data_IF_891575393549
#
_entry.id   IF_891575393549
#
_cell.length_a   1.000
_cell.length_b   1.000
_cell.length_c   1.000
_cell.angle_alpha   90.00
_cell.angle_beta   90.00
_cell.angle_gamma   90.00
#
_symmetry.space_group_name_H-M   'P 1'
#
loop_
_entity.id
_entity.type
_entity.pdbx_description
1 polymer ?
#
# COMPACT_ATOMS: atom_id res chain seq x y z
N UNK A 1 17.33 8.05 -5.46
CA UNK A 1 17.00 8.22 -3.99
C UNK A 1 15.81 8.99 -4.00
N UNK A 2 14.32 8.93 -3.31
CA UNK A 2 13.18 9.30 -3.36
C UNK A 2 12.75 10.23 -2.66
N UNK A 3 12.44 10.94 -1.90
CA UNK A 3 11.73 11.81 -0.70
C UNK A 3 10.41 11.38 -0.76
N UNK A 4 9.90 10.97 0.23
CA UNK A 4 8.86 10.04 0.60
C UNK A 4 8.29 10.65 2.15
N UNK A 5 6.75 11.39 1.89
CA UNK A 5 6.17 11.71 3.24
C UNK A 5 5.59 10.61 3.73
N UNK A 6 4.92 10.54 4.69
CA UNK A 6 3.85 9.36 5.26
C UNK A 6 2.82 10.28 5.35
N UNK A 7 1.67 9.48 4.52
CA UNK A 7 0.19 10.67 4.46
C UNK A 7 -0.67 9.79 5.41
N UNK A 8 -0.70 8.54 5.96
CA UNK A 8 -1.84 7.77 6.15
C UNK A 8 -0.89 6.70 7.27
N UNK A 9 -1.42 6.42 8.37
CA UNK A 9 -1.74 5.43 9.80
C UNK A 9 -2.35 5.00 9.56
N UNK A 10 -3.26 3.89 9.78
CA UNK A 10 -4.36 3.10 10.15
C UNK A 10 -3.90 1.91 10.34
N UNK A 11 -4.74 0.95 11.30
CA UNK A 11 -4.82 -0.08 11.93
C UNK A 11 -5.39 -1.06 10.65
N UNK A 12 -5.15 -2.44 10.47
CA UNK A 12 -5.50 -3.58 9.11
C UNK A 12 -5.11 -4.46 9.91
N UNK A 13 -5.88 -5.98 9.56
CA UNK A 13 -5.66 -7.13 9.36
C UNK A 13 -4.66 -7.43 8.73
N UNK A 14 -3.78 -8.13 8.97
CA UNK A 14 -2.36 -8.55 7.89
C UNK A 14 -1.97 -10.25 8.60
N UNK A 15 -1.96 -10.79 7.83
CA UNK A 15 -2.05 -12.42 7.42
C UNK A 15 -3.01 -13.05 9.00
N UNK A 16 -4.01 -12.28 8.79
CA UNK A 16 -4.85 -12.92 10.09
C UNK A 16 -4.81 -12.10 11.86
N UNK A 17 -3.45 -11.41 12.00
CA UNK A 17 -2.97 -10.81 13.22
C UNK A 17 -3.18 -9.41 12.48
N UNK A 18 -3.12 -8.44 13.97
CA UNK A 18 -3.11 -6.88 14.15
C UNK A 18 -1.97 -6.42 13.38
N UNK A 19 -2.14 -5.57 12.42
CA UNK A 19 -1.20 -4.95 11.72
C UNK A 19 -1.22 -3.30 11.47
N UNK A 20 -0.48 -2.72 10.59
CA UNK A 20 -0.18 -1.45 10.67
C UNK A 20 -0.66 -0.81 9.22
N UNK A 21 -1.71 -0.08 8.22
CA UNK A 21 -1.17 0.20 6.74
C UNK A 21 -0.37 1.83 6.90
N UNK A 22 0.58 1.97 5.93
CA UNK A 22 1.08 2.77 5.92
C UNK A 22 1.71 3.75 4.97
N UNK A 23 1.11 4.59 3.91
CA UNK A 23 0.94 5.19 2.94
C UNK A 23 1.95 6.33 2.58
N UNK A 24 3.29 6.13 2.05
CA UNK A 24 4.32 6.84 1.71
C UNK A 24 3.97 7.82 0.31
N UNK A 25 4.07 9.11 0.47
CA UNK A 25 3.43 10.03 -0.65
C UNK A 25 4.84 10.33 -1.27
N UNK A 26 5.22 10.58 -2.56
CA UNK A 26 6.45 11.17 -2.82
C UNK A 26 6.20 12.32 -2.70
N UNK A 27 7.53 13.34 -2.30
CA UNK A 27 7.29 15.18 -2.09
C UNK A 27 7.36 14.86 -3.63
N UNK A 28 6.33 15.49 -4.64
CA UNK A 28 6.62 15.94 -5.93
C UNK A 28 7.74 16.91 -5.76
N UNK A 29 8.50 16.29 -7.41
CA UNK A 29 9.32 18.34 -7.72
C UNK A 29 8.28 18.64 -7.64
N UNK A 30 8.74 19.62 -7.05
CA UNK A 30 8.14 21.34 -7.54
C UNK A 30 8.38 21.51 -8.88
N UNK A 31 7.92 21.58 -9.73
CA UNK A 31 8.39 21.68 -10.96
C UNK A 31 8.71 23.65 -10.64
N UNK A 32 9.82 23.88 -11.08
CA UNK A 32 10.82 25.45 -10.61
C UNK A 32 10.27 25.54 -12.33
N UNK A 33 8.78 26.20 -12.03
CA UNK A 33 8.39 26.67 -13.83
C UNK A 33 8.97 28.50 -13.26
N UNK A 34 9.72 28.25 -14.27
CA UNK A 34 10.78 29.73 -14.35
C UNK A 34 9.58 30.97 -14.55
N UNK A 35 9.84 31.99 -14.21
CA UNK A 35 8.98 32.97 -14.08
C UNK A 35 8.12 33.17 -15.37
N UNK A 36 6.77 33.14 -15.58
CA UNK A 36 6.30 33.21 -17.02
C UNK A 36 5.99 34.58 -16.96
N UNK A 37 5.71 35.22 -18.01
CA UNK A 37 4.86 36.29 -18.10
C UNK A 37 3.51 36.10 -17.54
N UNK A 38 3.05 37.00 -16.77
CA UNK A 38 1.85 37.23 -15.96
C UNK A 38 0.74 36.36 -16.98
N UNK A 39 0.49 36.40 -18.39
CA UNK A 39 -0.35 36.02 -19.37
C UNK A 39 0.14 34.79 -19.32
N UNK A 40 1.28 33.88 -19.08
CA UNK A 40 1.48 32.47 -18.77
C UNK A 40 0.87 31.60 -17.15
N UNK A 41 1.34 32.77 -16.55
CA UNK A 41 0.18 32.29 -15.29
C UNK A 41 -1.02 32.32 -15.07
N UNK A 42 -1.70 33.21 -15.54
CA UNK A 42 -3.53 32.71 -15.85
C UNK A 42 -3.82 31.70 -16.89
N UNK A 43 -2.95 31.41 -17.65
CA UNK A 43 -3.20 30.48 -18.34
C UNK A 43 -3.09 28.92 -17.82
N UNK A 44 -1.81 28.83 -17.23
CA UNK A 44 -1.83 27.79 -16.29
C UNK A 44 -2.39 27.40 -15.01
N UNK A 45 -2.81 28.81 -14.40
CA UNK A 45 -4.26 28.55 -13.28
C UNK A 45 -5.60 28.13 -14.05
N UNK A 46 -6.01 28.48 -15.26
CA UNK A 46 -7.17 28.32 -15.92
C UNK A 46 -6.84 26.88 -16.45
N UNK A 47 -6.51 26.18 -17.15
CA UNK A 47 -5.68 24.98 -17.04
C UNK A 47 -5.94 24.17 -15.99
N UNK A 48 -5.07 24.14 -15.05
CA UNK A 48 -5.07 23.50 -13.53
C UNK A 48 -6.34 23.25 -13.26
N UNK A 49 -7.15 24.67 -13.44
CA UNK A 49 -8.37 24.59 -12.80
C UNK A 49 -9.34 23.74 -13.45
N UNK A 50 -9.25 23.68 -14.71
CA UNK A 50 -9.90 22.91 -15.86
C UNK A 50 -9.46 21.70 -15.48
N UNK A 51 -8.14 20.91 -15.38
CA UNK A 51 -8.14 19.62 -15.29
C UNK A 51 -8.26 19.23 -13.70
N UNK A 52 -8.42 20.33 -13.08
CA UNK A 52 -8.88 19.60 -11.36
C UNK A 52 -10.57 19.30 -11.15
N UNK A 53 -11.11 20.23 -11.88
CA UNK A 53 -12.45 19.66 -12.16
C UNK A 53 -12.82 18.79 -12.93
N UNK A 54 -12.08 17.94 -14.04
CA UNK A 54 -12.25 17.19 -15.11
C UNK A 54 -12.04 15.77 -14.16
N UNK A 55 -10.84 16.19 -13.15
CA UNK A 55 -10.13 15.31 -11.93
C UNK A 55 -11.75 14.86 -10.86
N UNK A 56 -11.69 15.83 -10.76
CA UNK A 56 -13.18 15.51 -9.19
C UNK A 56 -14.48 14.98 -10.28
N UNK A 57 -14.91 15.39 -11.57
CA UNK A 57 -15.57 14.36 -12.72
C UNK A 57 -15.28 13.10 -12.85
N UNK A 58 -14.03 12.69 -12.04
CA UNK A 58 -13.87 11.02 -12.72
C UNK A 58 -13.27 11.02 -14.15
N UNK A 59 -13.21 12.50 -15.06
CA UNK A 59 -13.08 11.75 -16.26
C UNK A 59 -11.79 12.19 -16.59
N UNK A 60 -10.91 12.57 -15.81
CA UNK A 60 -9.17 12.32 -16.37
C UNK A 60 -8.79 11.56 -15.33
N UNK A 61 -7.90 10.40 -15.27
CA UNK A 61 -6.68 10.27 -14.22
C UNK A 61 -6.26 11.37 -13.63
N UNK A 62 -6.60 11.33 -12.33
CA UNK A 62 -5.33 12.42 -11.30
C UNK A 62 -4.10 11.62 -11.87
N UNK A 63 -3.36 12.45 -12.20
CA UNK A 63 -1.88 12.24 -12.39
C UNK A 63 -1.64 11.99 -10.78
N UNK A 64 -1.40 10.54 -10.82
CA UNK A 64 -0.99 10.30 -8.69
C UNK A 64 0.13 10.72 -8.66
N UNK A 65 0.60 11.42 -7.74
CA UNK A 65 2.04 11.63 -7.19
C UNK A 65 2.63 9.74 -6.69
N UNK A 66 3.90 9.64 -7.62
CA UNK A 66 3.75 8.26 -7.12
C UNK A 66 3.97 7.80 -5.72
N UNK A 67 3.22 6.57 -5.30
CA UNK A 67 2.34 6.15 -3.89
C UNK A 67 3.00 4.73 -3.53
N UNK A 68 3.64 4.50 -2.11
CA UNK A 68 3.87 3.15 -1.85
C UNK A 68 3.32 3.43 -0.53
N UNK A 69 2.37 2.07 -0.91
CA UNK A 69 1.34 1.28 0.37
C UNK A 69 2.24 0.32 1.02
N UNK A 70 2.26 0.46 2.16
CA UNK A 70 2.77 -1.31 2.94
C UNK A 70 2.21 -1.35 4.14
N UNK A 71 1.34 -2.75 4.02
CA UNK A 71 0.81 -3.48 5.04
C UNK A 71 1.53 -3.90 5.83
N UNK A 72 2.01 -3.91 7.15
CA UNK A 72 3.01 -4.32 8.07
C UNK A 72 2.15 -5.12 9.20
N UNK A 73 2.93 -6.03 9.33
CA UNK A 73 2.46 -6.51 11.14
C UNK A 73 2.64 -5.52 11.84
N UNK A 74 2.34 -5.85 12.97
CA UNK A 74 2.86 -4.54 14.40
C UNK A 74 4.24 -5.15 14.60
N UNK A 75 5.12 -5.86 14.74
CA UNK A 75 6.50 -6.21 14.44
C UNK A 75 7.09 -5.26 13.47
N UNK A 76 7.28 -5.44 12.55
CA UNK A 76 7.59 -5.31 10.92
C UNK A 76 7.17 -3.25 11.14
N UNK A 77 6.20 -2.60 11.24
CA UNK A 77 5.71 -1.53 11.85
C UNK A 77 7.14 -0.43 12.81
N UNK A 78 6.99 -1.77 13.71
CA UNK A 78 8.37 -1.28 14.94
C UNK A 78 9.12 -1.35 14.63
N UNK A 79 9.77 -2.22 13.54
CA UNK A 79 11.51 -2.59 13.08
C UNK A 79 11.75 -1.07 11.84
N UNK A 80 10.56 -0.84 11.20
CA UNK A 80 10.36 0.46 10.26
C UNK A 80 11.00 2.20 11.12
N UNK A 81 10.91 1.89 12.29
CA UNK A 81 11.44 3.02 13.55
C UNK A 81 9.56 3.66 13.81
N UNK A 82 8.69 3.27 13.37
CA UNK A 82 7.00 3.57 13.93
C UNK A 82 6.73 4.80 13.17
N UNK A 83 7.07 4.95 12.20
CA UNK A 83 6.83 6.44 11.22
C UNK A 83 5.38 6.84 11.66
N UNK A 84 5.65 8.25 11.79
CA UNK A 84 4.65 9.23 11.81
C UNK A 84 3.98 10.00 11.04
N UNK A 85 3.27 10.72 11.10
CA UNK A 85 2.18 10.96 9.82
C UNK A 85 3.12 12.84 9.47
N UNK A 86 3.44 13.27 8.75
CA UNK A 86 4.03 13.69 7.99
C UNK A 86 5.64 13.99 7.85
N UNK A 87 5.97 12.63 8.51
CA UNK A 87 7.38 12.70 8.62
C UNK A 87 8.11 12.18 7.01
N UNK A 88 9.52 12.95 6.82
CA UNK A 88 10.27 12.49 5.71
C UNK A 88 10.88 11.61 5.89
N UNK A 89 10.74 10.31 4.87
CA UNK A 89 11.68 9.23 4.45
C UNK A 89 12.30 9.39 3.48
N UNK A 90 14.04 8.98 3.26
CA UNK A 90 14.55 8.67 1.79
C UNK A 90 14.55 7.33 1.43
N UNK A 91 13.50 7.13 0.56
CA UNK A 91 13.90 5.89 -0.07
C UNK A 91 15.24 5.47 -1.18
N UNK A 92 15.88 4.47 -1.10
CA UNK A 92 17.32 4.46 -1.04
C UNK A 92 16.88 3.27 -2.10
N UNK A 93 16.91 3.33 -3.52
CA UNK A 93 16.89 1.61 -3.94
C UNK A 93 18.39 1.66 -4.52
N UNK A 94 18.96 0.90 -3.60
CA UNK A 94 20.81 0.85 -3.87
C UNK A 94 20.98 -0.55 -4.77
N UNK A 95 20.05 -1.29 -4.18
CA UNK A 95 20.60 -3.06 -5.44
C UNK A 95 18.88 -2.99 -6.06
N UNK A 96 17.91 -2.18 -6.02
CA UNK A 96 16.47 -2.63 -6.45
C UNK A 96 15.62 -3.17 -5.44
N UNK A 97 14.51 -3.46 -6.30
CA UNK A 97 13.48 -4.08 -5.32
C UNK A 97 13.30 -5.32 -6.01
N UNK A 98 13.68 -6.41 -4.78
CA UNK A 98 13.32 -7.95 -4.95
C UNK A 98 11.63 -8.25 -4.64
N UNK A 99 11.03 -9.02 -5.20
CA UNK A 99 10.07 -9.23 -4.98
C UNK A 99 9.80 -10.71 -5.09
N UNK A 100 9.55 -11.51 -4.11
CA UNK A 100 9.79 -12.96 -4.04
C UNK A 100 8.30 -13.64 -3.56
N UNK A 101 7.61 -13.93 -4.89
CA UNK A 101 6.55 -14.71 -4.73
C UNK A 101 6.41 -15.65 -3.14
N UNK A 102 5.63 -15.32 -2.24
CA UNK A 102 5.45 -16.27 -0.77
C UNK A 102 4.34 -17.07 -1.37
N UNK A 103 4.85 -18.25 -1.33
CA UNK A 103 3.32 -19.59 -1.42
C UNK A 103 3.17 -20.05 -0.84
N UNK A 104 1.62 -20.26 0.22
CA UNK A 104 1.46 -20.93 1.22
C UNK A 104 1.22 -22.33 0.60
N UNK A 105 1.83 -22.93 1.21
CA UNK A 105 1.11 -24.78 1.29
C UNK A 105 0.20 -24.91 2.78
N UNK A 106 -1.19 -24.90 1.78
CA UNK A 106 -1.81 -25.08 2.59
C UNK A 106 -1.88 -26.51 3.55
N UNK A 107 -1.37 -26.44 4.35
CA UNK A 107 -1.57 -27.82 5.55
C UNK A 107 -3.18 -28.11 4.83
N UNK A 108 -3.84 -29.17 3.86
CA UNK A 108 -4.75 -29.77 4.25
C UNK A 108 -4.89 -30.77 5.77
N UNK A 109 -6.08 -30.11 6.60
CA UNK A 109 -6.00 -30.81 7.71
C UNK A 109 -6.64 -32.41 7.52
N UNK A 110 -6.29 -33.27 7.18
CA UNK A 110 -7.01 -34.72 6.82
C UNK A 110 -7.57 -34.97 8.14
N UNK A 111 -8.96 -34.57 8.05
CA UNK A 111 -9.88 -34.82 9.15
C UNK A 111 -10.47 -36.43 8.58
N UNK A 112 -9.43 -37.04 9.47
CA UNK A 112 -10.13 -38.62 10.01
C UNK A 112 -11.24 -38.78 10.52
N UNK A 113 -12.07 -38.97 10.11
CA UNK A 113 -13.10 -39.41 10.69
C UNK A 113 -13.23 -40.50 11.24
N UNK A 114 -13.99 -40.87 12.72
CA UNK A 114 -14.14 -42.66 13.28
C UNK A 114 -14.96 -43.03 12.99
N UNK A 115 -14.76 -44.34 12.31
CA UNK A 115 -16.67 -44.99 12.29
C UNK A 115 -16.65 -45.72 13.33
N UNK A 116 -18.16 -45.34 13.29
CA UNK A 116 -18.81 -46.45 14.56
C UNK A 116 -19.33 -47.66 14.28
N UNK A 117 -18.88 -48.50 14.31
CA UNK A 117 -19.82 -49.81 14.48
C UNK A 117 -19.62 -51.23 13.88
N UNK A 118 -18.61 -51.88 14.31
CA UNK A 118 -18.28 -53.36 13.84
C UNK A 118 -19.53 -53.92 14.92
N UNK A 119 -20.68 -54.52 14.47
CA UNK A 119 -21.19 -55.11 15.22
C UNK A 119 -20.79 -57.15 15.36
N UNK A 120 -20.81 -57.36 16.25
CA UNK A 120 -20.49 -58.93 16.20
C UNK A 120 -21.39 -59.69 15.69
N UNK A 121 -20.59 -60.43 15.07
CA UNK A 121 -22.15 -61.21 14.45
C UNK A 121 -21.88 -62.68 15.19
N UNK A 122 -23.07 -63.67 15.52
CA UNK A 122 -23.03 -64.67 16.23
C UNK A 122 -22.70 -66.30 15.72
N UNK A 123 -22.25 -67.05 16.30
CA UNK A 123 -22.64 -68.63 16.18
C UNK A 123 -22.34 -69.48 15.35
N UNK A 124 -21.49 -70.16 15.27
CA UNK A 124 -21.44 -71.46 15.49
C UNK A 124 -20.23 -72.04 15.83
#
# INVERSE_FOLDING_TARGET
MVRVKVTFIGSVEVEGEPGVRVDFTSIAPSSIIEKSSEEVLYAQQMVQGLLSSLQQAGLVPRYGTPRLIVYLTEKEYKALGSPQINQIYELIFDRGIRLEKVSRETESIDSQQPHPGSSTQEAY
#
